data_IF_981739740738
#
_entry.id   IF_981739740738
#
_cell.length_a   1.000
_cell.length_b   1.000
_cell.length_c   1.000
_cell.angle_alpha   90.00
_cell.angle_beta   90.00
_cell.angle_gamma   90.00
#
_symmetry.space_group_name_H-M   'P 1'
#
loop_
_entity.id
_entity.type
_entity.pdbx_description
1 polymer ?
#
# COMPACT_ATOMS: atom_id res chain seq x y z
N UNK A 1 -66.81 16.83 -8.33
CA UNK A 1 -65.82 15.77 -8.00
C UNK A 1 -64.35 15.73 -8.72
N UNK A 2 -63.64 16.93 -7.78
CA UNK A 2 -62.50 17.00 -8.44
C UNK A 2 -61.32 16.00 -8.41
N UNK A 3 -61.15 15.39 -9.55
CA UNK A 3 -59.66 14.71 -9.07
C UNK A 3 -58.68 15.25 -9.31
N UNK A 4 -58.03 15.76 -8.31
CA UNK A 4 -56.18 15.87 -8.82
C UNK A 4 -55.34 15.35 -8.78
N UNK A 5 -55.32 14.72 -9.81
CA UNK A 5 -53.68 13.98 -10.32
C UNK A 5 -52.26 14.80 -9.62
N UNK A 6 -51.74 13.77 -9.00
CA UNK A 6 -50.32 14.33 -8.18
C UNK A 6 -49.69 13.58 -9.68
N UNK A 7 -48.92 14.48 -10.12
CA UNK A 7 -47.96 13.66 -10.82
C UNK A 7 -46.43 13.41 -10.01
N UNK A 8 -46.29 12.76 -9.46
CA UNK A 8 -44.75 12.03 -8.93
C UNK A 8 -44.01 12.40 -10.11
N UNK A 9 -43.08 13.37 -10.19
CA UNK A 9 -41.65 13.90 -10.94
C UNK A 9 -40.83 12.98 -10.07
N UNK A 10 -40.29 11.90 -10.93
CA UNK A 10 -39.20 10.91 -10.43
C UNK A 10 -38.16 11.50 -10.60
N UNK A 11 -37.65 11.85 -10.02
CA UNK A 11 -35.45 12.54 -9.92
C UNK A 11 -35.01 11.34 -10.13
N UNK A 12 -34.83 11.04 -11.19
CA UNK A 12 -33.82 9.93 -11.68
C UNK A 12 -32.72 10.59 -10.88
N UNK A 13 -31.57 10.11 -10.09
CA UNK A 13 -30.43 10.55 -10.02
C UNK A 13 -29.48 10.93 -11.14
N UNK A 14 -29.17 11.87 -11.59
CA UNK A 14 -28.04 12.27 -12.66
C UNK A 14 -26.90 11.67 -12.27
N UNK A 15 -26.60 10.30 -12.68
CA UNK A 15 -25.25 10.00 -12.77
C UNK A 15 -24.55 10.82 -13.24
N UNK A 16 -23.57 11.77 -12.35
CA UNK A 16 -22.16 12.10 -12.77
C UNK A 16 -22.04 11.15 -13.78
N UNK A 17 -21.17 11.66 -15.02
CA UNK A 17 -20.46 10.78 -15.69
C UNK A 17 -19.56 10.67 -15.21
N UNK A 18 -18.41 9.50 -15.25
CA UNK A 18 -17.34 9.44 -14.86
C UNK A 18 -16.23 10.09 -15.80
N UNK A 19 -15.92 11.45 -15.17
CA UNK A 19 -15.30 11.84 -15.86
C UNK A 19 -13.65 11.38 -16.15
N UNK A 20 -13.14 11.40 -17.28
CA UNK A 20 -11.64 11.07 -17.88
C UNK A 20 -11.05 12.11 -18.38
N UNK A 21 -9.55 12.01 -18.14
CA UNK A 21 -8.63 12.47 -18.20
C UNK A 21 -7.52 12.60 -18.99
N UNK A 22 -7.12 13.35 -19.52
CA UNK A 22 -5.84 13.01 -20.72
C UNK A 22 -4.76 14.17 -20.54
N UNK A 23 -3.65 14.36 -20.26
CA UNK A 23 -3.12 15.58 -19.72
C UNK A 23 -1.42 15.12 -20.94
N UNK A 24 -1.35 15.33 -21.39
CA UNK A 24 -0.18 16.36 -22.57
C UNK A 24 1.04 17.35 -21.43
N UNK A 25 2.05 16.29 -20.93
CA UNK A 25 2.57 16.84 -20.20
C UNK A 25 4.04 17.28 -20.75
N UNK A 26 4.02 17.00 -22.17
CA UNK A 26 5.12 17.85 -22.97
C UNK A 26 4.74 19.40 -23.06
N UNK A 27 3.52 19.87 -22.79
CA UNK A 27 2.65 21.47 -22.97
C UNK A 27 2.80 21.53 -21.15
N UNK A 28 2.53 22.84 -21.36
CA UNK A 28 2.29 23.51 -19.64
C UNK A 28 1.08 22.97 -19.57
N UNK A 29 1.44 22.95 -18.07
CA UNK A 29 0.14 21.96 -17.31
C UNK A 29 0.19 22.99 -16.03
N UNK A 30 -0.98 23.09 -15.40
CA UNK A 30 -0.89 24.43 -14.31
C UNK A 30 -0.64 24.24 -12.63
N UNK A 31 -0.10 24.47 -11.88
CA UNK A 31 -0.22 23.84 -10.32
C UNK A 31 -1.68 23.68 -9.80
N UNK A 32 -1.88 22.67 -9.03
CA UNK A 32 -2.81 22.28 -8.45
C UNK A 32 -3.64 23.54 -7.86
N UNK A 33 -5.18 23.09 -7.61
CA UNK A 33 -5.83 24.54 -6.71
C UNK A 33 -7.07 23.24 -7.30
N UNK A 34 -7.32 23.89 -6.06
CA UNK A 34 -9.39 23.20 -5.93
C UNK A 34 -9.96 23.95 -7.16
N UNK A 35 -9.72 24.90 -7.70
CA UNK A 35 -10.14 25.54 -8.59
C UNK A 35 -10.28 25.00 -10.23
N UNK A 36 -8.80 24.30 -10.38
CA UNK A 36 -8.19 23.95 -11.46
C UNK A 36 -8.96 22.29 -11.51
N UNK A 37 -8.53 21.26 -10.03
CA UNK A 37 -9.45 19.85 -9.51
C UNK A 37 -7.92 18.75 -10.39
N UNK A 38 -7.13 19.69 -10.76
CA UNK A 38 -5.82 19.09 -11.13
C UNK A 38 -4.51 19.94 -11.32
N UNK A 39 -2.86 19.00 -11.08
CA UNK A 39 -1.99 19.90 -11.62
C UNK A 39 -0.74 19.60 -11.08
N UNK A 40 0.26 20.43 -11.57
CA UNK A 40 1.67 19.71 -10.56
C UNK A 40 1.57 20.34 -9.07
N UNK A 41 1.82 19.44 -7.82
CA UNK A 41 1.43 19.36 -6.73
C UNK A 41 2.36 19.48 -5.89
N UNK A 42 2.56 19.79 -4.80
CA UNK A 42 3.73 19.77 -3.70
C UNK A 42 5.22 20.60 -4.50
N UNK A 43 5.17 21.64 -5.50
CA UNK A 43 5.93 21.76 -5.86
C UNK A 43 7.51 22.95 -5.10
N UNK A 44 7.18 22.62 -3.76
CA UNK A 44 8.22 23.00 -3.04
C UNK A 44 9.13 22.00 -2.15
N UNK A 45 9.81 21.21 -3.17
CA UNK A 45 10.72 20.11 -2.59
C UNK A 45 11.89 20.31 -1.80
N UNK A 46 12.33 19.68 -0.70
CA UNK A 46 13.47 19.87 -0.30
C UNK A 46 14.26 19.05 -1.73
N UNK A 47 15.53 19.89 -2.17
CA UNK A 47 16.38 19.92 -3.10
C UNK A 47 17.45 18.86 -2.85
N UNK A 48 16.72 17.48 -2.99
CA UNK A 48 18.42 16.79 -2.55
C UNK A 48 18.78 16.40 -4.09
N UNK A 49 20.42 16.80 -3.86
CA UNK A 49 21.28 17.03 -5.10
C UNK A 49 21.15 15.68 -5.82
N UNK A 50 20.95 16.04 -7.54
CA UNK A 50 20.52 14.87 -8.07
C UNK A 50 19.33 13.91 -8.52
N UNK A 51 18.65 14.56 -7.96
CA UNK A 51 17.02 14.03 -7.51
C UNK A 51 15.73 14.78 -7.73
N UNK A 52 15.24 14.50 -8.51
CA UNK A 52 13.71 15.22 -9.14
C UNK A 52 12.50 14.82 -8.61
N UNK A 53 11.74 14.79 -7.51
CA UNK A 53 10.84 14.31 -7.04
C UNK A 53 9.48 15.27 -7.87
N UNK A 54 8.71 14.37 -8.38
CA UNK A 54 8.17 15.35 -9.28
C UNK A 54 5.97 14.84 -8.92
N UNK A 55 5.34 15.33 -8.29
CA UNK A 55 4.20 15.21 -8.27
C UNK A 55 2.86 15.87 -9.33
N UNK A 56 1.73 14.90 -9.34
CA UNK A 56 0.63 15.36 -10.15
C UNK A 56 -0.57 14.83 -9.60
N UNK A 57 -1.39 15.79 -9.02
CA UNK A 57 -2.55 15.83 -8.61
C UNK A 57 -4.08 15.74 -9.13
N UNK A 58 -5.01 14.49 -9.28
CA UNK A 58 -5.98 14.91 -9.97
C UNK A 58 -7.39 14.97 -9.08
N UNK A 59 -8.12 15.85 -8.72
CA UNK A 59 -9.50 15.65 -7.87
C UNK A 59 -10.59 14.31 -8.54
N UNK A 60 -10.36 13.35 -7.79
CA UNK A 60 -11.58 12.35 -8.33
C UNK A 60 -12.49 11.99 -6.97
N UNK A 61 -13.79 11.41 -7.24
CA UNK A 61 -14.31 10.49 -6.20
C UNK A 61 -13.53 9.51 -5.49
N UNK A 62 -14.26 8.44 -4.43
CA UNK A 62 -13.31 7.43 -4.26
C UNK A 62 -13.94 6.42 -5.19
N UNK A 63 -12.52 5.67 -5.55
CA UNK A 63 -12.81 4.53 -6.20
C UNK A 63 -11.52 3.67 -6.94
N UNK A 64 -11.81 2.93 -8.02
CA UNK A 64 -10.64 2.58 -8.83
C UNK A 64 -10.71 3.20 -10.16
N UNK A 65 -9.28 3.34 -10.72
CA UNK A 65 -8.82 4.33 -11.25
C UNK A 65 -7.94 3.71 -12.77
N UNK A 66 -8.33 3.62 -13.92
CA UNK A 66 -7.58 2.76 -15.01
C UNK A 66 -6.35 4.03 -15.31
N UNK A 67 -5.05 3.89 -14.94
CA UNK A 67 -4.55 5.20 -15.24
C UNK A 67 -2.94 4.64 -16.27
N UNK A 68 -2.93 5.28 -17.54
CA UNK A 68 -2.07 4.95 -18.31
C UNK A 68 -1.08 5.97 -18.48
N UNK A 69 0.29 5.66 -18.13
CA UNK A 69 1.32 6.70 -18.19
C UNK A 69 2.65 6.29 -18.87
N UNK A 70 2.65 7.35 -19.97
CA UNK A 70 3.83 7.09 -21.19
C UNK A 70 4.97 7.56 -20.18
N UNK A 71 6.32 7.27 -20.36
CA UNK A 71 7.56 7.71 -19.30
C UNK A 71 8.74 8.16 -20.87
N UNK A 72 9.24 8.59 -20.40
CA UNK A 72 10.55 8.73 -21.36
C UNK A 72 10.33 10.10 -22.05
N UNK A 73 11.29 10.71 -22.75
CA UNK A 73 11.70 11.96 -23.47
C UNK A 73 12.24 11.71 -24.88
N UNK A 74 11.73 12.38 -25.81
CA UNK A 74 11.91 12.91 -27.56
C UNK A 74 13.42 13.30 -27.01
N UNK A 75 13.54 14.75 -25.86
CA UNK A 75 14.42 15.31 -25.70
C UNK A 75 15.66 14.98 -25.28
N UNK A 76 16.03 13.89 -24.28
CA UNK A 76 17.11 13.44 -23.65
C UNK A 76 16.46 11.72 -23.20
N UNK A 77 18.22 11.29 -22.74
CA UNK A 77 18.02 9.82 -21.87
C UNK A 77 17.10 10.40 -20.72
N UNK A 78 16.62 9.73 -20.13
CA UNK A 78 15.80 9.53 -18.75
C UNK A 78 16.04 8.47 -17.94
N UNK A 79 15.75 8.43 -16.85
CA UNK A 79 16.05 7.61 -15.66
C UNK A 79 14.54 7.53 -15.08
N UNK A 80 13.46 6.93 -14.87
CA UNK A 80 12.13 7.16 -14.20
C UNK A 80 11.45 6.47 -13.30
N UNK A 81 11.13 6.52 -12.12
CA UNK A 81 10.45 5.56 -10.90
C UNK A 81 8.76 6.07 -10.68
N UNK A 82 8.18 5.45 -11.09
CA UNK A 82 6.95 5.96 -11.04
C UNK A 82 6.30 5.57 -9.68
N UNK A 83 5.53 5.51 -8.41
CA UNK A 83 4.72 5.69 -7.62
C UNK A 83 3.31 6.64 -7.57
N UNK A 84 2.44 6.32 -6.94
CA UNK A 84 1.21 6.78 -6.14
C UNK A 84 0.61 7.01 -4.60
N UNK A 85 -0.24 7.70 -4.90
CA UNK A 85 -0.65 7.77 -3.59
C UNK A 85 0.80 8.37 -2.44
N UNK A 86 0.47 7.41 -1.54
CA UNK A 86 1.66 7.66 -0.50
C UNK A 86 2.70 6.00 -1.36
N UNK A 87 3.64 6.79 -2.19
CA UNK A 87 4.75 6.44 -2.27
C UNK A 87 4.65 4.82 -2.63
N UNK A 88 2.90 3.95 -3.42
CA UNK A 88 3.27 3.38 -3.71
C UNK A 88 3.75 3.25 -4.94
N UNK A 89 4.73 1.71 -4.83
CA UNK A 89 5.28 1.49 -6.00
C UNK A 89 4.81 1.01 -7.93
N UNK A 90 5.18 1.59 -8.61
CA UNK A 90 4.36 1.34 -10.00
C UNK A 90 5.15 0.81 -10.72
N UNK A 91 6.26 1.20 -10.92
CA UNK A 91 7.28 1.03 -12.16
C UNK A 91 8.61 1.44 -11.43
N UNK A 92 9.38 0.42 -11.22
CA UNK A 92 10.68 0.31 -10.60
C UNK A 92 11.27 1.44 -11.68
N UNK A 93 12.54 1.75 -11.51
CA UNK A 93 13.83 2.56 -11.95
C UNK A 93 13.88 2.03 -13.32
N UNK A 94 13.27 3.05 -14.45
CA UNK A 94 13.39 2.60 -16.10
C UNK A 94 14.29 3.64 -16.70
N UNK A 95 15.09 3.10 -17.18
CA UNK A 95 16.24 4.12 -17.69
C UNK A 95 15.64 3.98 -19.41
N UNK A 96 15.76 4.87 -20.25
CA UNK A 96 15.08 5.11 -21.27
C UNK A 96 16.49 5.97 -22.08
N UNK A 97 16.60 5.69 -23.50
CA UNK A 97 17.27 6.19 -24.19
C UNK A 97 16.68 7.29 -24.69
N UNK A 98 16.87 8.64 -25.41
CA UNK A 98 16.68 9.80 -25.85
C UNK A 98 15.60 9.11 -27.58
N UNK A 99 14.51 9.75 -27.04
CA UNK A 99 13.27 9.34 -28.03
C UNK A 99 12.66 8.11 -27.60
N UNK A 100 13.18 6.80 -26.64
CA UNK A 100 12.32 6.11 -26.44
C UNK A 100 11.32 6.57 -25.36
N UNK A 101 10.27 6.11 -25.53
CA UNK A 101 9.17 6.22 -24.50
C UNK A 101 8.61 4.99 -24.30
N UNK A 102 8.19 4.56 -22.94
CA UNK A 102 7.37 3.12 -22.60
C UNK A 102 6.08 3.69 -21.93
N UNK A 103 5.22 2.75 -22.34
CA UNK A 103 3.58 3.24 -21.88
C UNK A 103 3.12 2.15 -20.63
N UNK A 104 2.72 2.01 -19.26
CA UNK A 104 2.22 1.58 -18.52
C UNK A 104 0.69 1.73 -18.21
N UNK A 105 -0.22 0.71 -18.04
CA UNK A 105 -1.38 0.50 -17.63
C UNK A 105 -1.48 0.12 -16.26
N UNK A 106 -1.70 0.92 -14.98
CA UNK A 106 -2.28 0.13 -13.90
C UNK A 106 -3.41 0.02 -13.45
N UNK A 107 -4.49 -0.03 -12.46
CA UNK A 107 -5.34 0.21 -11.81
C UNK A 107 -5.41 0.92 -10.26
N UNK A 108 -5.53 2.27 -10.13
CA UNK A 108 -4.96 2.88 -8.45
C UNK A 108 -6.21 2.59 -7.84
N UNK A 109 -6.43 2.34 -6.42
CA UNK A 109 -7.78 2.86 -5.74
C UNK A 109 -7.07 3.85 -4.77
N UNK A 110 -8.26 5.01 -5.20
CA UNK A 110 -8.25 6.50 -4.42
C UNK A 110 -9.38 5.98 -3.15
N UNK A 111 -9.36 6.81 -2.32
CA UNK A 111 -10.02 6.43 -1.14
C UNK A 111 -10.36 8.00 -0.22
N UNK A 112 -11.04 8.24 0.18
CA UNK A 112 -11.31 9.12 1.28
C UNK A 112 -11.69 8.74 2.90
N UNK A 113 -11.79 9.27 3.86
CA UNK A 113 -12.10 8.81 4.94
C UNK A 113 -13.41 8.29 4.94
N UNK A 114 -14.31 8.81 4.10
CA UNK A 114 -15.54 8.84 4.32
C UNK A 114 -16.39 7.57 4.09
N UNK A 115 -17.27 7.14 5.02
CA UNK A 115 -17.96 5.67 4.75
C UNK A 115 -19.37 6.34 4.31
N UNK A 116 -19.98 7.05 4.84
CA UNK A 116 -21.22 7.92 4.51
C UNK A 116 -20.64 9.39 4.64
N UNK A 117 -22.13 9.75 4.55
CA UNK A 117 -22.40 11.48 5.02
C UNK A 117 -21.99 11.52 6.48
N UNK A 118 -22.51 10.36 7.19
CA UNK A 118 -22.60 10.96 8.43
C UNK A 118 -21.42 10.17 9.15
N UNK A 119 -20.86 8.83 8.78
CA UNK A 119 -19.68 8.03 9.17
C UNK A 119 -18.23 8.07 8.59
N UNK A 120 -17.57 8.05 9.02
CA UNK A 120 -15.90 8.10 8.96
C UNK A 120 -15.22 7.22 9.48
N UNK A 121 -13.90 6.60 8.63
CA UNK A 121 -12.98 6.52 9.26
C UNK A 121 -12.20 6.85 10.42
N UNK A 122 -12.24 7.01 11.44
CA UNK A 122 -11.04 7.43 12.73
C UNK A 122 -9.42 7.46 12.23
N UNK A 123 -9.23 8.58 11.46
CA UNK A 123 -7.44 8.42 11.13
C UNK A 123 -6.82 9.33 12.44
N UNK A 124 -5.76 8.55 12.63
CA UNK A 124 -4.93 9.48 13.50
C UNK A 124 -4.18 10.36 12.89
N UNK A 125 -3.71 11.12 14.26
CA UNK A 125 -3.18 12.70 13.27
C UNK A 125 -1.99 12.63 12.34
N UNK A 126 -1.00 11.81 12.77
CA UNK A 126 -0.61 11.56 11.50
C UNK A 126 -0.37 10.91 9.85
N UNK A 127 -2.04 10.52 10.14
CA UNK A 127 -2.81 10.37 8.81
C UNK A 127 -3.25 11.67 8.20
N UNK A 128 -3.41 13.10 8.57
CA UNK A 128 -4.04 13.86 7.93
C UNK A 128 -3.24 14.62 7.45
N UNK A 129 -3.37 15.03 6.37
CA UNK A 129 -2.45 15.07 5.35
C UNK A 129 -1.70 14.20 4.21
N UNK A 130 -2.13 13.03 4.62
CA UNK A 130 -1.62 11.48 3.82
C UNK A 130 -1.92 11.65 2.52
N UNK A 131 -1.30 11.49 1.54
CA UNK A 131 -2.05 11.24 0.08
C UNK A 131 -3.05 9.93 0.16
N UNK A 132 -3.21 9.22 1.22
CA UNK A 132 -4.41 7.76 1.25
C UNK A 132 -5.86 8.61 1.30
N UNK A 133 -5.48 9.38 2.05
CA UNK A 133 -7.01 10.04 2.66
C UNK A 133 -7.68 11.02 1.85
N UNK A 134 -7.01 11.99 0.87
CA UNK A 134 -7.12 13.05 0.15
C UNK A 134 -8.33 12.79 -0.74
N UNK A 135 -9.01 13.84 -1.13
CA UNK A 135 -9.81 13.71 -2.58
C UNK A 135 -9.23 13.79 -3.63
N UNK A 136 -7.74 13.69 -3.47
CA UNK A 136 -7.10 13.37 -5.02
C UNK A 136 -6.51 11.97 -5.21
N UNK A 137 -6.66 11.99 -6.80
CA UNK A 137 -5.68 10.49 -6.68
C UNK A 137 -3.87 10.97 -7.63
N UNK A 138 -3.26 10.78 -6.71
CA UNK A 138 -1.48 11.80 -7.02
C UNK A 138 -0.78 10.68 -7.39
N UNK A 139 -0.22 11.07 -8.92
CA UNK A 139 0.98 10.44 -8.79
C UNK A 139 2.39 11.30 -8.63
N UNK A 140 2.87 10.49 -8.22
CA UNK A 140 4.46 11.26 -8.16
C UNK A 140 5.91 10.18 -9.00
N UNK A 141 6.46 10.81 -9.78
CA UNK A 141 7.82 10.22 -10.12
C UNK A 141 9.08 10.20 -9.63
N UNK A 142 10.14 10.00 -9.79
CA UNK A 142 11.53 10.42 -9.30
C UNK A 142 12.70 9.51 -9.66
N UNK A 143 13.33 10.02 -10.15
CA UNK A 143 14.79 9.48 -10.55
C UNK A 143 16.02 10.37 -10.85
N UNK A 144 17.36 10.08 -11.54
CA UNK A 144 17.94 10.86 -11.87
C UNK A 144 17.86 11.90 -12.61
N UNK A 145 16.91 11.64 -13.47
CA UNK A 145 16.37 12.93 -15.26
C UNK A 145 15.21 12.14 -15.32
N UNK A 146 14.30 12.11 -14.22
CA UNK A 146 12.79 11.41 -14.45
C UNK A 146 11.89 12.41 -15.84
N UNK A 147 11.02 11.72 -16.71
CA UNK A 147 10.28 12.41 -17.22
C UNK A 147 9.03 11.17 -17.72
N UNK A 148 7.55 11.75 -17.34
CA UNK A 148 6.76 11.61 -17.66
C UNK A 148 5.80 12.63 -18.87
N UNK A 149 5.74 11.70 -20.12
CA UNK A 149 5.20 12.79 -21.11
C UNK A 149 3.72 12.38 -21.81
N UNK A 150 2.95 11.89 -20.78
CA UNK A 150 1.20 11.68 -21.04
C UNK A 150 0.94 10.99 -19.63
N UNK A 151 -0.18 11.50 -19.44
CA UNK A 151 -1.43 10.44 -18.17
C UNK A 151 -2.69 10.73 -18.97
N UNK A 152 -3.28 9.58 -18.79
CA UNK A 152 -4.68 8.76 -18.56
C UNK A 152 -5.41 8.59 -17.88
N UNK A 153 -6.57 9.08 -17.45
CA UNK A 153 -7.10 8.67 -16.04
C UNK A 153 -8.58 8.25 -16.60
N UNK A 154 -9.04 6.86 -16.32
CA UNK A 154 -10.52 6.71 -16.29
C UNK A 154 -10.90 6.34 -15.13
N UNK A 155 -11.91 6.26 -14.76
CA UNK A 155 -13.01 5.39 -13.77
C UNK A 155 -12.39 3.78 -14.05
N UNK A 156 -12.17 2.87 -13.43
CA UNK A 156 -12.73 1.76 -13.70
C UNK A 156 -13.30 0.57 -12.51
N UNK A 157 -15.05 0.19 -13.50
CA UNK A 157 -15.60 -0.66 -12.42
C UNK A 157 -15.34 -2.21 -12.57
N UNK A 158 -14.31 -2.10 -13.09
CA UNK A 158 -14.23 -3.93 -13.55
C UNK A 158 -12.62 -4.40 -12.98
N UNK A 159 -12.28 -3.92 -12.35
CA UNK A 159 -10.90 -4.23 -11.90
C UNK A 159 -11.35 -4.92 -10.28
N UNK A 160 -10.63 -6.49 -10.29
CA UNK A 160 -10.55 -6.80 -8.53
C UNK A 160 -10.08 -5.76 -7.33
N UNK A 161 -10.65 -5.81 -6.90
CA UNK A 161 -9.84 -5.16 -5.37
C UNK A 161 -9.70 -6.05 -4.97
N UNK A 162 -7.94 -5.60 -4.12
CA UNK A 162 -7.25 -6.39 -2.97
C UNK A 162 -7.24 -5.39 -1.81
N UNK A 163 -8.05 -5.36 -0.81
CA UNK A 163 -7.88 -4.52 0.16
C UNK A 163 -6.85 -4.94 1.20
N UNK A 164 -5.92 -4.45 1.69
CA UNK A 164 -4.95 -4.54 2.53
C UNK A 164 -5.44 -4.36 4.25
N UNK A 165 -5.45 -5.29 5.18
CA UNK A 165 -5.56 -4.85 6.35
C UNK A 165 -4.40 -5.04 7.45
N UNK A 166 -4.14 -4.16 8.17
CA UNK A 166 -2.56 -4.09 9.05
C UNK A 166 -2.27 -3.27 9.75
N UNK A 167 -0.90 -3.57 10.03
CA UNK A 167 -0.14 -2.17 10.62
C UNK A 167 1.02 -1.83 10.21
N UNK A 168 1.97 -1.14 10.83
CA UNK A 168 3.06 -0.44 10.14
C UNK A 168 3.76 -0.96 8.98
N UNK A 169 4.05 -2.97 9.24
CA UNK A 169 4.39 -3.92 8.16
C UNK A 169 3.44 -3.44 7.00
N UNK A 170 2.32 -3.22 7.07
CA UNK A 170 1.17 -3.39 5.47
C UNK A 170 0.81 -1.79 5.21
N UNK A 171 1.15 -0.64 5.94
CA UNK A 171 0.47 0.62 5.51
C UNK A 171 1.48 1.13 4.39
N UNK A 172 0.96 2.02 3.63
CA UNK A 172 1.50 2.62 2.43
C UNK A 172 2.18 4.45 3.94
N UNK A 173 3.57 3.81 3.82
CA UNK A 173 4.14 4.93 5.36
C UNK A 173 4.77 5.69 3.86
N UNK A 174 4.13 6.96 4.76
CA UNK A 174 4.24 8.27 4.15
C UNK A 174 5.35 8.83 3.66
N UNK A 175 6.60 8.40 4.59
CA UNK A 175 7.72 9.26 4.57
C UNK A 175 9.18 8.29 4.51
N UNK A 176 9.91 8.93 3.87
CA UNK A 176 11.11 7.74 3.94
C UNK A 176 12.05 7.99 4.73
N UNK A 177 12.34 7.16 5.56
CA UNK A 177 13.13 6.02 4.64
C UNK A 177 12.21 4.57 5.30
N UNK A 178 10.85 4.99 5.94
CA UNK A 178 10.10 3.80 6.28
C UNK A 178 9.88 3.00 5.28
N UNK A 179 9.01 2.33 4.89
CA UNK A 179 8.04 1.27 4.04
C UNK A 179 7.51 0.00 4.42
N UNK A 180 6.88 -0.56 3.86
CA UNK A 180 6.10 -1.57 3.75
C UNK A 180 5.86 -2.23 2.86
N UNK A 181 5.30 -3.86 2.93
CA UNK A 181 4.75 -4.69 1.79
C UNK A 181 4.14 -4.24 0.92
N UNK A 182 2.85 -3.53 2.05
CA UNK A 182 1.54 -3.51 1.24
C UNK A 182 1.80 -1.87 0.33
N UNK A 183 2.80 -1.13 0.12
CA UNK A 183 3.27 -0.05 -0.76
C UNK A 183 3.64 -0.67 -1.98
N UNK A 184 4.30 -1.84 -1.42
CA UNK A 184 5.25 -2.26 -2.75
C UNK A 184 4.90 -3.48 -3.59
N UNK A 185 3.36 -4.02 -2.74
CA UNK A 185 2.80 -4.93 -3.59
C UNK A 185 1.99 -4.64 -4.93
N UNK A 186 1.51 -3.38 -5.36
CA UNK A 186 1.15 -3.04 -6.08
C UNK A 186 1.93 -2.89 -7.48
N UNK A 187 3.19 -3.00 -7.68
CA UNK A 187 4.17 -3.60 -8.46
C UNK A 187 3.86 -4.63 -9.33
N UNK A 188 3.47 -5.75 -8.72
CA UNK A 188 3.37 -7.05 -9.05
C UNK A 188 2.16 -7.18 -9.62
N UNK A 189 1.08 -6.28 -9.88
CA UNK A 189 -0.11 -6.65 -10.24
C UNK A 189 -0.85 -5.90 -11.63
N UNK A 190 -1.01 -6.83 -12.48
CA UNK A 190 -1.90 -5.76 -13.45
C UNK A 190 -2.89 -4.63 -13.80
N UNK A 191 -3.58 -4.32 -15.30
CA UNK A 191 -4.35 -3.15 -14.88
C UNK A 191 -5.76 -3.74 -14.64
N UNK A 192 -5.72 -5.41 -14.09
CA UNK A 192 -6.57 -6.31 -13.76
C UNK A 192 -7.15 -6.07 -12.18
N UNK A 193 -6.49 -5.83 -11.79
CA UNK A 193 -6.23 -5.90 -10.05
C UNK A 193 -5.93 -4.08 -9.52
N UNK A 194 -6.94 -3.44 -8.48
CA UNK A 194 -6.36 -2.41 -7.84
C UNK A 194 -5.99 -2.67 -6.37
N UNK A 195 -5.43 -2.42 -6.10
CA UNK A 195 -5.10 -2.59 -4.29
C UNK A 195 -5.14 -1.50 -3.44
N UNK A 196 -6.42 -1.51 -2.02
CA UNK A 196 -6.45 -0.51 -1.41
C UNK A 196 -6.00 -0.69 -0.14
N UNK A 197 -4.98 0.04 0.42
CA UNK A 197 -4.29 -0.43 1.70
C UNK A 197 -4.95 0.87 2.51
N UNK A 198 -5.31 -0.43 3.54
CA UNK A 198 -6.25 0.04 4.73
C UNK A 198 -5.65 0.30 5.99
N UNK A 199 -4.51 -0.42 6.39
CA UNK A 199 -3.74 -0.52 7.17
C UNK A 199 -2.86 1.02 7.74
N UNK A 200 -2.68 0.74 9.27
CA UNK A 200 -2.17 1.52 9.66
C UNK A 200 -1.19 1.60 10.93
N UNK A 201 -0.18 2.01 11.24
CA UNK A 201 1.13 2.01 12.05
C UNK A 201 0.45 1.72 13.58
N UNK A 202 0.78 0.47 14.07
CA UNK A 202 0.27 1.00 15.55
C UNK A 202 -1.09 0.22 15.57
N UNK A 203 -1.76 -0.55 14.66
CA UNK A 203 -3.02 -0.76 14.99
C UNK A 203 -3.22 -2.19 15.36
N UNK A 204 -3.88 -2.83 15.82
CA UNK A 204 -4.06 -3.85 16.47
C UNK A 204 -5.59 -4.65 15.88
N UNK A 205 -5.81 -5.83 15.38
CA UNK A 205 -7.30 -5.99 14.81
C UNK A 205 -8.22 -5.30 15.61
N UNK A 206 -8.47 -5.43 16.73
CA UNK A 206 -9.28 -4.92 17.91
C UNK A 206 -9.68 -3.38 17.48
N UNK A 207 -8.22 -2.41 17.28
CA UNK A 207 -8.43 -1.00 17.15
C UNK A 207 -8.86 -0.92 15.53
N UNK A 208 -8.76 -1.42 14.66
CA UNK A 208 -8.97 -1.57 13.30
C UNK A 208 -10.15 -1.26 12.91
N UNK A 209 -10.92 -2.42 13.66
CA UNK A 209 -12.59 -2.57 13.88
C UNK A 209 -13.04 -1.05 14.33
N UNK A 210 -12.01 -0.72 15.74
CA UNK A 210 -12.85 0.44 16.34
C UNK A 210 -12.53 1.86 15.81
N UNK A 211 -11.62 1.47 14.76
CA UNK A 211 -11.42 2.94 13.81
C UNK A 211 -12.70 3.43 12.46
N UNK A 212 -13.58 2.24 12.69
CA UNK A 212 -14.24 1.99 10.87
C UNK A 212 -13.89 1.73 10.36
N UNK A 213 -12.20 1.08 10.11
CA UNK A 213 -12.08 0.82 8.88
C UNK A 213 -12.42 -0.72 7.89
N UNK A 214 -12.68 -1.55 8.76
CA UNK A 214 -13.20 -2.43 8.25
C UNK A 214 -14.68 -2.07 7.77
N UNK A 215 -15.13 -1.42 8.49
CA UNK A 215 -16.41 -0.59 7.73
C UNK A 215 -16.12 0.34 6.41
N UNK A 216 -15.16 1.29 6.22
CA UNK A 216 -14.88 1.33 5.10
C UNK A 216 -14.53 0.48 3.82
N UNK A 217 -13.49 -0.59 4.17
CA UNK A 217 -13.29 -1.53 3.32
C UNK A 217 -14.81 -2.20 2.65
N UNK A 218 -15.66 -2.45 3.84
CA UNK A 218 -17.04 -3.06 3.32
C UNK A 218 -17.54 -2.52 2.30
N UNK A 219 -17.80 -0.83 2.75
CA UNK A 219 -18.57 0.23 1.69
C UNK A 219 -17.84 -0.02 0.32
N UNK A 220 -16.54 -0.18 0.05
CA UNK A 220 -16.34 -0.23 -1.10
C UNK A 220 -15.99 -1.73 -1.59
N UNK A 221 -16.57 -2.28 -0.83
CA UNK A 221 -15.79 -4.25 -1.86
C UNK A 221 -17.40 -4.53 -2.28
N UNK A 222 -16.74 -5.13 -3.15
CA UNK A 222 -17.63 -5.74 -4.05
C UNK A 222 -17.64 -7.23 -4.12
N UNK A 223 -18.55 -8.09 -4.16
CA UNK A 223 -18.34 -9.87 -4.54
C UNK A 223 -17.25 -10.12 -5.06
N UNK A 224 -16.67 -10.80 -4.46
CA UNK A 224 -15.44 -11.12 -5.18
C UNK A 224 -14.32 -10.65 -5.18
N UNK A 225 -14.05 -9.32 -4.52
CA UNK A 225 -12.95 -8.82 -4.34
C UNK A 225 -11.79 -9.76 -3.08
N UNK A 226 -10.93 -8.90 -2.62
CA UNK A 226 -9.99 -9.96 -1.96
C UNK A 226 -9.86 -8.97 -0.40
N UNK A 227 -10.22 -9.33 0.94
CA UNK A 227 -9.38 -8.78 1.95
C UNK A 227 -8.06 -9.75 2.53
N UNK A 228 -7.15 -8.66 2.51
CA UNK A 228 -5.92 -9.70 3.09
C UNK A 228 -5.94 -8.56 4.72
N UNK A 229 -5.64 -9.61 5.74
CA UNK A 229 -5.78 -8.92 6.90
C UNK A 229 -4.39 -9.89 7.08
N UNK A 230 -3.12 -9.23 7.88
CA UNK A 230 -2.10 -8.79 8.72
C UNK A 230 -2.31 -8.06 9.83
N UNK A 231 -2.56 -9.12 11.06
CA UNK A 231 -2.09 -8.56 12.50
C UNK A 231 -1.15 -9.56 13.56
N UNK A 232 -1.12 -8.97 14.72
CA UNK A 232 -0.15 -9.94 15.67
C UNK A 232 1.08 -8.88 16.16
N UNK A 233 1.48 -7.94 15.59
CA UNK A 233 2.93 -7.44 15.99
C UNK A 233 2.24 -6.54 17.53
N UNK A 234 1.01 -5.57 17.29
CA UNK A 234 0.07 -4.86 18.50
C UNK A 234 -0.58 -5.45 19.31
N UNK A 235 -0.96 -6.28 18.30
CA UNK A 235 -1.84 -6.87 19.17
C UNK A 235 -1.80 -7.71 20.39
N UNK A 236 -0.23 -8.55 20.44
CA UNK A 236 0.51 -8.71 21.64
C UNK A 236 0.97 -7.97 22.75
N UNK A 237 0.67 -6.51 22.53
CA UNK A 237 0.71 -5.41 23.45
C UNK A 237 0.05 -5.25 24.32
N UNK A 238 -1.52 -5.55 24.02
CA UNK A 238 -2.89 -5.43 24.45
C UNK A 238 -2.54 -6.07 26.51
N UNK A 239 -2.95 -5.43 26.68
CA UNK A 239 -2.75 -6.25 28.33
C UNK A 239 -4.38 -5.59 28.83
N UNK A 240 -4.41 -6.74 29.81
CA UNK A 240 -5.97 -6.40 31.04
C UNK A 240 -7.00 -8.11 30.66
N UNK A 241 -7.56 -7.87 31.24
CA UNK A 241 -9.01 -8.96 31.16
C UNK A 241 -9.28 -9.27 29.84
N UNK A 242 -9.70 -10.36 29.16
CA UNK A 242 -9.58 -11.03 28.13
C UNK A 242 -8.10 -10.41 26.36
N UNK A 243 -7.27 -9.98 26.85
CA UNK A 243 -6.22 -9.61 26.13
C UNK A 243 -5.64 -11.25 25.78
N UNK A 244 -5.08 -11.08 24.66
CA UNK A 244 -4.55 -12.60 24.42
C UNK A 244 -4.74 -13.19 22.78
N UNK A 245 -3.48 -13.75 22.29
CA UNK A 245 -3.97 -14.53 20.96
C UNK A 245 -5.01 -15.22 21.20
N UNK A 246 -5.44 -16.24 22.54
CA UNK A 246 -6.43 -17.40 22.02
C UNK A 246 -7.78 -16.20 22.32
N UNK A 247 -7.81 -15.52 22.83
CA UNK A 247 -9.06 -14.76 23.29
C UNK A 247 -9.18 -13.54 22.07
N UNK A 248 -9.35 -12.13 22.61
CA UNK A 248 -9.62 -11.23 21.83
C UNK A 248 -9.09 -10.80 20.67
N UNK A 249 -7.67 -11.36 20.00
CA UNK A 249 -6.98 -11.97 18.84
C UNK A 249 -7.71 -12.61 17.96
N UNK A 250 -8.10 -13.92 18.73
CA UNK A 250 -8.80 -14.85 18.12
C UNK A 250 -10.47 -14.72 17.68
N UNK A 251 -10.77 -13.71 18.34
CA UNK A 251 -12.86 -13.19 18.58
C UNK A 251 -12.46 -12.42 17.19
N UNK A 252 -11.19 -11.09 17.11
CA UNK A 252 -11.49 -10.08 16.30
C UNK A 252 -11.11 -10.61 14.57
N UNK A 253 -10.46 -11.45 14.28
CA UNK A 253 -10.03 -12.34 13.37
C UNK A 253 -11.15 -13.05 12.66
N UNK A 254 -12.30 -13.75 13.26
CA UNK A 254 -13.53 -14.37 13.64
C UNK A 254 -14.53 -13.17 12.95
N UNK A 255 -14.18 -11.77 13.40
CA UNK A 255 -15.36 -10.75 13.01
C UNK A 255 -14.89 -10.34 11.63
N UNK A 256 -13.29 -10.26 11.49
CA UNK A 256 -13.09 -9.81 9.58
C UNK A 256 -13.70 -10.87 9.20
N UNK A 257 -13.16 -12.50 9.30
CA UNK A 257 -13.81 -13.47 8.58
C UNK A 257 -15.18 -13.54 8.37
N UNK A 258 -16.17 -12.93 9.20
CA UNK A 258 -18.05 -12.65 8.78
C UNK A 258 -18.35 -11.90 8.51
N UNK A 259 -17.46 -11.01 8.49
CA UNK A 259 -18.36 -9.79 8.10
C UNK A 259 -17.73 -9.85 6.40
N UNK A 260 -17.01 -10.01 6.17
CA UNK A 260 -16.12 -10.17 4.63
C UNK A 260 -16.73 -10.95 3.53
N UNK A 261 -17.06 -12.08 4.52
CA UNK A 261 -18.03 -13.09 4.00
C UNK A 261 -19.18 -12.80 3.66
N UNK A 262 -20.14 -11.45 4.33
CA UNK A 262 -21.20 -11.83 4.52
C UNK A 262 -21.70 -10.37 3.41
N UNK A 263 -20.34 -9.58 3.40
CA UNK A 263 -20.24 -8.70 2.32
C UNK A 263 -19.91 -9.51 0.74
N UNK A 264 -19.79 -10.95 0.55
CA UNK A 264 -19.16 -11.22 -0.46
C UNK A 264 -18.09 -11.32 -0.73
N UNK A 265 -16.76 -10.93 -0.45
CA UNK A 265 -16.01 -10.88 -0.15
C UNK A 265 -14.90 -11.90 0.03
N UNK A 266 -13.63 -12.37 -0.60
CA UNK A 266 -12.93 -13.48 0.06
C UNK A 266 -11.61 -12.98 0.86
N UNK A 267 -11.60 -13.59 2.15
CA UNK A 267 -10.70 -13.25 3.69
C UNK A 267 -9.35 -14.21 2.86
N UNK A 268 -8.12 -13.79 3.05
CA UNK A 268 -6.66 -14.40 3.03
C UNK A 268 -6.26 -13.81 4.63
N UNK A 269 -5.48 -14.41 5.37
CA UNK A 269 -4.68 -14.05 6.47
C UNK A 269 -3.14 -13.98 6.33
N UNK A 270 -2.37 -13.26 6.71
CA UNK A 270 -0.61 -13.58 6.65
C UNK A 270 -0.59 -13.15 7.86
N UNK A 271 0.60 -14.22 8.45
CA UNK A 271 1.51 -14.46 9.18
C UNK A 271 2.21 -13.19 9.41
N UNK A 272 2.18 -12.42 10.79
CA UNK A 272 2.81 -10.96 11.03
C UNK A 272 4.46 -11.21 10.90
N UNK A 273 5.14 -10.59 9.75
CA UNK A 273 6.64 -10.91 9.22
C UNK A 273 7.73 -10.79 10.94
N UNK A 274 8.48 -11.32 10.85
CA UNK A 274 9.39 -11.62 11.88
C UNK A 274 10.06 -10.50 12.49
N UNK A 275 10.55 -9.84 13.12
CA UNK A 275 11.28 -9.06 13.59
C UNK A 275 12.81 -9.52 13.62
N UNK A 276 13.64 -8.25 13.55
CA UNK A 276 14.93 -8.85 13.39
C UNK A 276 15.53 -8.72 14.88
N UNK A 277 15.49 -10.34 15.99
CA UNK A 277 16.10 -10.50 16.64
C UNK A 277 16.84 -11.61 16.80
N UNK A 278 18.17 -11.66 16.68
CA UNK A 278 18.88 -12.74 16.66
C UNK A 278 19.49 -13.22 17.93
N UNK A 279 20.15 -14.05 18.33
CA UNK A 279 20.34 -14.96 19.20
C UNK A 279 21.17 -16.29 18.81
N UNK A 280 22.91 -16.67 18.85
CA UNK A 280 23.40 -16.98 18.30
C UNK A 280 23.21 -17.84 16.61
N UNK A 281 23.07 -16.36 15.96
CA UNK A 281 22.91 -16.60 14.15
C UNK A 281 22.00 -16.95 13.81
N UNK A 282 20.29 -17.15 14.78
CA UNK A 282 19.37 -17.81 14.77
C UNK A 282 17.80 -16.44 15.20
N UNK A 283 17.11 -16.54 14.37
CA UNK A 283 16.13 -15.54 15.21
C UNK A 283 15.07 -15.69 15.77
N UNK A 284 14.78 -15.50 16.87
CA UNK A 284 14.41 -15.34 18.14
C UNK A 284 12.68 -15.41 17.54
N UNK A 285 11.81 -16.22 18.42
CA UNK A 285 10.44 -15.65 18.15
C UNK A 285 9.83 -14.63 19.23
N UNK A 286 9.44 -13.42 18.82
CA UNK A 286 8.90 -12.60 19.40
C UNK A 286 7.55 -11.94 19.30
N UNK A 287 6.54 -13.11 18.92
CA UNK A 287 5.34 -13.04 18.53
C UNK A 287 4.51 -13.73 19.73
N UNK A 288 5.06 -14.61 20.21
CA UNK A 288 4.35 -15.41 21.36
C UNK A 288 3.40 -16.09 20.78
N UNK A 289 2.29 -16.43 20.82
CA UNK A 289 1.18 -17.52 20.35
C UNK A 289 0.49 -16.65 19.49
N UNK A 290 0.66 -15.48 18.66
CA UNK A 290 -0.13 -14.91 17.64
C UNK A 290 -0.06 -15.57 16.50
N UNK A 291 1.22 -15.99 15.85
CA UNK A 291 0.85 -16.37 14.74
C UNK A 291 0.10 -18.14 15.07
N UNK A 292 0.52 -18.44 15.76
CA UNK A 292 -0.53 -20.17 15.94
C UNK A 292 -2.13 -19.93 16.17
N UNK A 293 -2.48 -18.72 16.81
CA UNK A 293 -3.52 -18.29 17.13
C UNK A 293 -4.55 -18.33 15.85
N UNK A 294 -3.54 -17.48 15.09
CA UNK A 294 -4.30 -17.13 13.29
C UNK A 294 -4.37 -18.38 12.82
N UNK A 295 -3.20 -18.76 12.84
CA UNK A 295 -3.35 -20.42 11.83
C UNK A 295 -4.53 -21.11 12.19
N UNK A 296 -4.82 -21.21 13.77
CA UNK A 296 -5.66 -22.40 14.41
C UNK A 296 -7.05 -21.80 14.06
N UNK A 297 -7.01 -20.30 14.45
CA UNK A 297 -8.81 -19.76 13.35
C UNK A 297 -8.42 -19.66 12.23
N UNK A 298 -7.65 -19.60 11.26
CA UNK A 298 -7.64 -20.20 9.61
C UNK A 298 -7.85 -21.71 9.49
N UNK A 299 -7.67 -22.58 10.04
CA UNK A 299 -8.20 -23.65 9.71
C UNK A 299 -9.10 -24.23 10.21
N UNK A 300 -9.89 -24.26 11.09
CA UNK A 300 -11.09 -24.25 11.72
C UNK A 300 -12.28 -23.05 10.82
N UNK A 301 -11.77 -22.10 10.11
CA UNK A 301 -12.75 -20.99 9.26
C UNK A 301 -12.75 -21.49 8.37
N UNK A 302 -11.85 -22.11 7.40
CA UNK A 302 -11.26 -22.58 6.49
C UNK A 302 -10.57 -21.42 5.73
N UNK A 303 -10.24 -20.51 6.14
CA UNK A 303 -9.04 -19.18 5.55
C UNK A 303 -7.55 -19.69 5.19
N UNK A 304 -7.35 -19.54 3.48
CA UNK A 304 -6.23 -19.85 3.68
C UNK A 304 -5.34 -18.68 4.48
N UNK A 305 -3.85 -18.60 4.50
CA UNK A 305 -2.95 -18.60 5.09
C UNK A 305 -1.61 -18.25 4.51
N UNK A 306 -1.33 -16.73 3.97
CA UNK A 306 0.10 -16.64 3.58
C UNK A 306 0.95 -16.99 4.94
N UNK A 307 2.03 -17.38 5.04
CA UNK A 307 3.21 -17.60 5.60
C UNK A 307 4.82 -16.52 6.01
N UNK A 308 3.99 -15.63 5.89
CA UNK A 308 5.07 -13.69 6.25
C UNK A 308 5.92 -14.63 7.62
N UNK A 309 5.56 -15.06 8.21
CA UNK A 309 6.50 -15.24 9.62
C UNK A 309 7.28 -15.89 9.37
N UNK A 310 7.42 -17.21 8.70
CA UNK A 310 8.38 -18.61 8.46
C UNK A 310 9.47 -18.19 6.94
N UNK A 311 8.66 -16.97 6.17
CA UNK A 311 9.66 -16.61 4.68
C UNK A 311 10.40 -15.25 5.66
N UNK A 312 10.11 -14.54 6.21
CA UNK A 312 10.88 -13.73 6.89
C UNK A 312 11.78 -13.89 7.77
N UNK A 313 11.52 -15.19 8.27
CA UNK A 313 12.92 -15.65 9.29
C UNK A 313 13.85 -16.44 8.30
N UNK A 314 13.55 -17.11 7.24
CA UNK A 314 13.90 -17.51 6.48
C UNK A 314 15.10 -16.28 5.67
N UNK A 315 14.45 -15.34 5.27
CA UNK A 315 15.09 -14.32 4.47
C UNK A 315 16.20 -13.51 5.57
N UNK A 316 16.00 -13.21 6.88
CA UNK A 316 16.72 -12.62 7.75
C UNK A 316 18.06 -13.47 7.97
N UNK A 317 17.72 -14.94 8.25
CA UNK A 317 18.86 -15.81 8.45
C UNK A 317 20.05 -15.91 7.57
N UNK A 318 18.84 -15.83 6.16
CA UNK A 318 19.85 -16.37 4.81
C UNK A 318 20.73 -14.63 4.74
N UNK A 319 20.27 -13.68 4.86
CA UNK A 319 21.31 -12.18 5.04
C UNK A 319 21.97 -12.57 5.99
N UNK A 320 21.46 -12.89 7.42
CA UNK A 320 22.83 -13.42 8.67
C UNK A 320 22.36 -11.57 9.23
N UNK A 321 23.35 -11.73 10.81
CA UNK A 321 23.12 -10.63 11.76
C UNK A 321 23.22 -9.14 10.59
N UNK A 322 24.09 -8.88 10.16
CA UNK A 322 24.77 -7.74 9.65
C UNK A 322 24.01 -7.23 8.34
N UNK A 323 23.42 -8.60 7.82
CA UNK A 323 23.17 -7.96 6.36
C UNK A 323 21.52 -8.07 6.14
N UNK A 324 21.13 -8.00 7.10
CA UNK A 324 19.88 -8.09 7.58
C UNK A 324 19.33 -6.64 7.81
N UNK A 325 20.36 -5.81 8.63
CA UNK A 325 20.17 -4.46 8.52
C UNK A 325 19.80 -3.73 7.38
N UNK A 326 20.22 -4.16 6.29
CA UNK A 326 20.03 -3.48 4.64
C UNK A 326 18.62 -3.80 4.02
N UNK A 327 17.90 -4.53 5.04
CA UNK A 327 16.14 -4.63 4.88
C UNK A 327 15.25 -3.82 5.79
N UNK A 328 16.02 -3.51 6.77
CA UNK A 328 15.12 -2.42 7.78
C UNK A 328 16.29 -0.86 8.14
N UNK A 329 14.91 -0.07 8.60
CA UNK A 329 15.60 1.52 8.81
C UNK A 329 16.52 1.17 9.63
N UNK A 330 17.82 0.84 9.05
CA UNK A 330 19.08 1.17 10.06
C UNK A 330 19.94 2.09 9.29
N UNK A 331 20.40 3.14 9.80
CA UNK A 331 20.60 4.15 9.07
C UNK A 331 21.59 4.98 9.73
N UNK A 332 23.03 5.13 9.59
CA UNK A 332 23.69 6.40 10.58
C UNK A 332 23.03 7.68 10.59
N UNK A 333 23.41 8.59 11.32
CA UNK A 333 23.33 10.02 11.57
C UNK A 333 23.94 10.56 10.62
N UNK A 334 22.87 11.78 9.77
CA UNK A 334 23.29 12.35 8.84
C UNK A 334 23.14 11.99 7.12
N UNK A 335 22.48 10.33 7.17
CA UNK A 335 22.20 9.78 6.35
C UNK A 335 21.05 10.33 5.13
N UNK A 336 20.06 11.49 5.32
CA UNK A 336 18.65 11.88 5.16
C UNK A 336 19.16 13.38 5.91
N UNK A 337 18.44 14.51 5.46
CA UNK A 337 18.36 15.90 5.58
C UNK A 337 17.48 15.90 7.23
N UNK A 338 18.30 16.62 7.91
CA UNK A 338 18.00 16.73 9.56
C UNK A 338 17.83 15.47 10.34
N UNK A 339 18.28 14.59 10.18
CA UNK A 339 18.80 13.33 10.89
C UNK A 339 20.09 13.59 11.32
N UNK A 340 19.31 13.63 12.75
CA UNK A 340 20.97 13.88 13.96
C UNK A 340 21.15 13.05 14.84
N UNK A 341 20.51 11.80 14.59
CA UNK A 341 20.63 10.96 14.90
C UNK A 341 20.58 9.35 14.07
N UNK A 342 21.72 8.07 14.31
CA UNK A 342 21.21 6.86 13.87
C UNK A 342 19.40 6.32 14.07
N UNK A 343 19.37 5.52 12.92
CA UNK A 343 18.03 5.20 13.07
C UNK A 343 18.66 3.76 12.91
N UNK A 344 17.92 3.13 14.05
CA UNK A 344 18.11 1.80 13.99
C UNK A 344 17.15 0.66 14.73
N UNK A 345 16.27 0.30 13.95
CA UNK A 345 14.59 -0.40 14.23
C UNK A 345 14.62 -1.66 13.79
N UNK A 346 14.43 -2.85 13.82
CA UNK A 346 14.65 -3.99 13.89
C UNK A 346 13.07 -4.08 13.59
N UNK A 347 12.39 -3.78 13.36
CA UNK A 347 10.84 -4.39 13.10
C UNK A 347 10.49 -3.76 11.70
N UNK A 348 10.80 -2.33 11.28
CA UNK A 348 10.18 -1.62 10.11
C UNK A 348 10.55 -1.86 9.03
N UNK A 349 10.66 -1.80 7.91
CA UNK A 349 11.24 -2.42 6.61
C UNK A 349 11.91 -1.00 6.18
N UNK A 350 12.65 -0.85 5.45
CA UNK A 350 12.96 -0.08 4.01
C UNK A 350 12.46 -0.32 2.98
N UNK A 351 12.83 0.67 1.97
CA UNK A 351 11.84 -0.32 0.59
C UNK A 351 12.44 -0.77 0.28
N UNK A 352 13.96 -1.74 0.44
CA UNK A 352 14.37 -2.71 -0.19
C UNK A 352 13.75 -3.58 0.68
N UNK A 353 13.88 -4.26 1.92
CA UNK A 353 13.05 -5.01 2.46
C UNK A 353 11.39 -4.88 2.63
N UNK A 354 10.69 -3.63 2.35
CA UNK A 354 9.71 -3.87 1.92
C UNK A 354 9.23 -4.37 0.60
N UNK A 355 9.98 -4.41 -0.43
CA UNK A 355 9.85 -4.85 -1.74
C UNK A 355 10.38 -6.40 -1.71
N UNK A 356 11.20 -6.89 -1.29
CA UNK A 356 10.95 -8.40 -0.83
C UNK A 356 9.94 -9.12 -0.19
N UNK A 357 9.65 -8.04 1.08
CA UNK A 357 8.09 -9.17 2.16
C UNK A 357 7.09 -8.96 0.51
N UNK A 358 6.94 -7.96 -0.36
CA UNK A 358 6.19 -7.91 -1.45
C UNK A 358 5.98 -9.02 -2.31
N UNK A 359 7.34 -9.74 -2.59
CA UNK A 359 7.45 -10.93 -3.45
C UNK A 359 7.17 -11.70 -2.88
N UNK A 360 7.01 -12.04 -1.40
CA UNK A 360 7.07 -13.13 -0.32
C UNK A 360 5.62 -13.54 -0.20
N UNK A 361 4.99 -12.21 -0.30
CA UNK A 361 3.41 -12.49 -0.39
C UNK A 361 2.65 -13.12 -1.88
N UNK A 362 3.27 -12.20 -2.67
CA UNK A 362 2.77 -12.65 -4.15
C UNK A 362 3.14 -14.05 -4.21
N UNK A 363 4.20 -14.38 -3.63
CA UNK A 363 4.37 -15.66 -4.15
C UNK A 363 3.49 -17.02 -3.25
N UNK A 364 3.47 -16.11 -1.87
CA UNK A 364 2.62 -17.04 -0.91
C UNK A 364 1.23 -16.80 -1.83
N UNK A 365 0.76 -16.06 -2.17
CA UNK A 365 -0.57 -15.68 -2.30
C UNK A 365 -0.72 -16.97 -3.89
N UNK A 366 0.41 -17.28 -5.14
CA UNK A 366 0.36 -17.88 -5.62
C UNK A 366 0.22 -19.61 -5.54
N UNK A 367 1.37 -19.59 -4.15
CA UNK A 367 1.54 -21.43 -3.74
C UNK A 367 0.08 -21.60 -3.12
N UNK A 368 -0.96 -20.70 -2.95
CA UNK A 368 -2.18 -20.97 -2.67
C UNK A 368 -3.15 -21.28 -3.48
N UNK A 369 -2.64 -20.63 -4.79
CA UNK A 369 -3.43 -20.89 -5.78
C UNK A 369 -4.80 -19.34 -5.85
N UNK A 370 -4.78 -19.15 -4.99
CA UNK A 370 -5.62 -17.21 -5.29
C UNK A 370 -5.89 -17.25 -6.38
N UNK A 371 -6.94 -17.05 -7.04
CA UNK A 371 -7.18 -16.86 -8.32
C UNK A 371 -6.66 -15.46 -8.73
N UNK A 372 -6.79 -14.85 -7.69
CA UNK A 372 -6.30 -13.00 -8.41
C UNK A 372 -4.61 -12.94 -8.86
N UNK A 373 -3.66 -14.09 -8.63
CA UNK A 373 -2.41 -14.30 -9.05
C UNK A 373 -2.14 -14.51 -10.19
N UNK A 374 -3.14 -14.59 -10.89
CA UNK A 374 -3.97 -15.13 -13.09
C UNK A 374 -3.18 -13.92 -13.17
N UNK A 375 -3.48 -12.16 -12.72
CA UNK A 375 -3.08 -11.12 -13.25
C UNK A 375 -1.65 -10.49 -12.71
N UNK A 376 -0.63 -11.54 -11.95
CA UNK A 376 0.65 -10.83 -11.95
C UNK A 376 0.94 -10.12 -13.26
N UNK A 377 2.05 -9.27 -12.81
CA UNK A 377 2.66 -9.14 -14.17
C UNK A 377 3.44 -9.84 -14.68
N UNK A 378 3.66 -9.65 -16.54
CA UNK A 378 4.44 -10.93 -17.01
C UNK A 378 6.11 -11.15 -16.56
N UNK A 379 6.61 -10.08 -16.06
CA UNK A 379 8.07 -9.74 -15.21
C UNK A 379 7.73 -10.48 -14.19
N UNK A 380 6.62 -11.09 -13.07
CA UNK A 380 6.71 -11.93 -12.10
C UNK A 380 7.34 -13.10 -12.22
N UNK A 381 8.34 -12.98 -11.09
CA UNK A 381 8.76 -14.46 -10.96
C UNK A 381 8.78 -15.25 -9.36
N UNK A 382 8.52 -15.87 -8.92
CA UNK A 382 8.46 -16.51 -7.79
C UNK A 382 9.65 -16.21 -6.91
N UNK A 383 9.38 -16.17 -5.70
CA UNK A 383 10.37 -15.82 -4.69
C UNK A 383 10.52 -16.56 -3.59
N UNK A 384 12.48 -17.17 -3.50
CA UNK A 384 12.97 -17.60 -2.69
C UNK A 384 13.37 -16.62 -1.58
N UNK A 385 12.79 -17.19 -0.18
CA UNK A 385 13.15 -16.20 0.46
C UNK A 385 14.96 -16.41 1.24
N UNK A 386 15.42 -17.72 0.65
CA UNK A 386 16.53 -18.21 1.29
C UNK A 386 17.51 -17.80 -0.14
N UNK A 387 16.89 -17.08 -1.25
CA UNK A 387 17.78 -16.58 -2.27
C UNK A 387 17.76 -14.84 -2.30
N UNK A 388 17.53 -14.20 -1.47
CA UNK A 388 16.85 -12.92 -1.87
C UNK A 388 17.66 -12.12 -3.04
N UNK A 389 17.44 -10.94 -3.38
CA UNK A 389 17.50 -10.03 -4.57
C UNK A 389 19.01 -9.04 -3.60
N UNK A 390 20.01 -9.21 -4.70
CA UNK A 390 21.49 -8.24 -3.77
C UNK A 390 20.79 -7.00 -4.04
N UNK A 391 20.78 -6.83 -2.52
CA UNK A 391 20.20 -5.26 -1.84
C UNK A 391 21.00 -4.01 -2.51
N UNK A 392 22.27 -4.17 -3.20
CA UNK A 392 22.90 -3.28 -3.83
C UNK A 392 22.68 -2.91 -5.06
N UNK A 393 21.75 -3.64 -5.61
CA UNK A 393 21.28 -3.66 -7.38
C UNK A 393 19.81 -3.33 -6.88
N UNK A 394 19.46 -3.35 -5.47
CA UNK A 394 18.13 -2.55 -5.95
C UNK A 394 17.65 -0.93 -5.59
N UNK A 395 16.88 -0.11 -6.44
CA UNK A 395 16.88 0.95 -6.65
C UNK A 395 15.67 1.68 -6.53
N UNK A 396 15.96 2.81 -5.44
CA UNK A 396 14.71 3.80 -4.83
C UNK A 396 15.60 5.26 -4.66
N UNK A 397 14.31 5.55 -5.34
CA UNK A 397 14.73 7.26 -5.14
C UNK A 397 13.94 7.74 -3.82
N UNK A 398 13.95 8.55 -2.92
CA UNK A 398 13.70 8.84 -2.09
C UNK A 398 12.55 9.99 -2.49
N UNK A 399 11.60 10.15 -1.43
CA UNK A 399 10.71 11.38 -1.95
C UNK A 399 10.89 12.53 -1.13
N UNK A 400 10.27 13.32 -1.56
CA UNK A 400 10.51 14.81 -1.06
C UNK A 400 10.32 14.71 1.17
N UNK A 401 9.32 13.60 1.08
CA UNK A 401 8.34 13.50 2.58
C UNK A 401 9.74 12.59 3.01
N UNK A 402 10.56 13.08 4.05
CA UNK A 402 11.12 12.14 5.23
C UNK A 402 10.87 12.74 6.73
N UNK A 403 10.79 11.79 7.27
CA UNK A 403 10.54 11.54 8.51
C UNK A 403 11.45 10.60 9.79
N UNK A 404 12.04 10.98 10.54
CA UNK A 404 12.67 10.11 11.14
C UNK A 404 12.43 9.73 12.93
N UNK A 405 10.98 10.19 12.80
CA UNK A 405 10.08 9.54 14.16
C UNK A 405 9.62 7.94 13.40
N UNK A 406 9.81 7.26 14.47
CA UNK A 406 9.30 6.01 14.32
C UNK A 406 8.25 5.62 14.02
N UNK A 407 7.25 4.75 13.50
CA UNK A 407 6.00 4.54 13.20
C UNK A 407 5.87 3.99 14.23
N UNK A 408 3.89 4.19 14.74
CA UNK A 408 3.75 3.82 16.50
C UNK A 408 3.70 2.47 15.72
N UNK A 409 3.69 1.74 17.28
CA UNK A 409 3.64 0.32 17.46
C UNK A 409 4.59 -0.43 17.73
N UNK A 410 5.72 0.43 18.41
CA UNK A 410 7.21 -0.66 18.72
C UNK A 410 7.30 0.24 20.08
#
# INVERSE_FOLDING_TARGET
MNIKLFLAALLLPLSAAAQTFDFDLTKHQPAYSDATGYGYDFTAAPDLPGQHDVYFSVKVPDGNYRVTVTIGSRRRATDTQLRAESRRLLVPSTALKKKELRTYTFTINKRSPYITDKERVKINDREKGSLDWDDKLTLDWAGKNPAVSRIEIAPDTTATTVFLCGNSTVVDQSCDPWASWGQMVTRWFGPEVAVSNNAESGLTAGSFLRQNRLDKVLAMLRPGDYVICEFGHNDQKEKGPGAGAWYNFSYNLKQFIDRVRKAGGRIIFCTPTQRRFFKDGKIQETHGDYPDAMRAVARRENVPVVELHDMTRTFFETLGVDNSKRALVHYPAGTFPGQTRELADNTHFNPYGAYEVARMMTTGLKNLGIPVTRYLTTDWKAYDPAHPDDFRTFVWFPSKFFDNVKPAGN
#
